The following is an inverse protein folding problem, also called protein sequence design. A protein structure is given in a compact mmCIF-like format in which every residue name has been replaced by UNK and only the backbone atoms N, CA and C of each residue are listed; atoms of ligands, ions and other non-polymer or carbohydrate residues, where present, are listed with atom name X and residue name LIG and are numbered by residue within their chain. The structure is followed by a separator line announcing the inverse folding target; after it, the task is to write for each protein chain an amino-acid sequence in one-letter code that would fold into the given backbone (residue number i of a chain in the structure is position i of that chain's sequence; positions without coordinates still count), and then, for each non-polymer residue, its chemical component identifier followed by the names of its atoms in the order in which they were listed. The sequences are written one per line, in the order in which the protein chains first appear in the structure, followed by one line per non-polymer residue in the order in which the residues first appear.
data_IF_070639043951
#
_entry.id   IF_070639043951
#
_cell.length_a   1.000
_cell.length_b   1.000
_cell.length_c   1.000
_cell.angle_alpha   90.00
_cell.angle_beta   90.00
_cell.angle_gamma   90.00
#
_symmetry.space_group_name_H-M   'P 1'
#
loop_
_entity.id
_entity.type
_entity.pdbx_description
1 polymer ?
#
# COMPACT_ATOMS: atom_id res chain seq x y z
N UNK A 1 9.99 22.49 15.89
CA UNK A 1 9.17 21.91 15.14
C UNK A 1 9.40 20.49 15.92
N UNK A 2 7.88 20.26 16.48
CA UNK A 2 8.12 18.75 17.42
C UNK A 2 8.22 17.88 16.76
N UNK A 3 9.10 16.82 17.29
CA UNK A 3 9.29 15.49 16.64
C UNK A 3 8.29 14.78 16.56
N UNK A 4 7.17 14.86 15.73
CA UNK A 4 5.52 14.07 16.09
C UNK A 4 6.52 13.06 14.58
N UNK A 5 6.44 12.19 15.39
CA UNK A 5 6.70 10.61 14.56
C UNK A 5 5.43 10.15 14.56
N UNK A 6 4.37 10.17 13.45
CA UNK A 6 3.46 9.60 13.19
C UNK A 6 3.16 8.35 14.03
N UNK A 7 2.25 7.93 14.58
CA UNK A 7 1.98 6.75 15.21
C UNK A 7 2.18 5.69 13.82
N UNK A 8 2.29 4.32 14.59
CA UNK A 8 3.00 3.21 13.32
C UNK A 8 1.52 2.86 12.67
N UNK A 9 0.11 3.12 13.16
CA UNK A 9 -1.06 2.41 12.91
C UNK A 9 -1.14 3.83 11.99
N UNK A 10 -1.04 4.76 12.13
CA UNK A 10 -1.18 6.11 11.09
C UNK A 10 -0.46 5.58 9.93
N UNK A 11 0.51 5.62 10.04
CA UNK A 11 1.50 4.89 8.93
C UNK A 11 0.99 4.30 8.13
N UNK A 12 0.93 3.08 8.93
CA UNK A 12 0.12 1.92 7.86
C UNK A 12 -1.12 2.29 7.07
N UNK A 13 -1.80 3.22 8.25
CA UNK A 13 -3.18 3.41 7.29
C UNK A 13 -3.21 4.18 5.82
N UNK A 14 -1.67 5.25 6.04
CA UNK A 14 -1.46 6.07 4.73
C UNK A 14 -0.84 5.18 3.97
N UNK A 15 0.08 3.73 3.78
CA UNK A 15 0.26 3.60 3.28
C UNK A 15 -0.47 2.48 2.30
N UNK A 16 -1.42 1.90 2.79
CA UNK A 16 -2.64 1.60 2.34
C UNK A 16 -3.54 2.31 1.67
N UNK A 17 -3.57 3.16 2.05
CA UNK A 17 -5.05 4.33 1.52
C UNK A 17 -4.08 4.84 0.21
N UNK A 18 -2.67 4.66 0.32
CA UNK A 18 -1.98 4.81 -1.03
C UNK A 18 -1.87 4.03 -2.39
N UNK A 19 -1.33 2.80 -1.57
CA UNK A 19 -1.90 1.77 -2.53
C UNK A 19 -3.19 1.31 -2.93
N UNK A 20 -4.27 1.46 -2.39
CA UNK A 20 -5.53 1.51 -2.92
C UNK A 20 -5.72 2.55 -4.27
N UNK A 21 -4.91 3.82 -3.79
CA UNK A 21 -5.32 4.92 -5.00
C UNK A 21 -4.51 4.18 -6.73
N UNK A 22 -3.62 3.68 -6.02
CA UNK A 22 -2.15 3.51 -7.64
C UNK A 22 -3.46 2.15 -7.97
N UNK A 23 -4.29 1.30 -7.06
CA UNK A 23 -5.03 0.17 -7.66
C UNK A 23 -6.57 0.91 -8.68
N UNK A 24 -6.90 1.83 -7.87
CA UNK A 24 -8.01 2.43 -8.28
C UNK A 24 -7.68 3.00 -9.64
N UNK A 25 -7.05 3.74 -9.57
CA UNK A 25 -7.06 4.58 -10.96
C UNK A 25 -6.63 3.90 -12.04
N UNK A 26 -5.23 2.38 -11.50
CA UNK A 26 -4.81 1.45 -12.52
C UNK A 26 -6.30 0.86 -13.28
N UNK A 27 -7.49 0.60 -12.06
CA UNK A 27 -8.67 -0.20 -12.55
C UNK A 27 -9.66 0.57 -13.79
N UNK A 28 -9.48 1.96 -13.23
CA UNK A 28 -10.53 2.99 -14.00
C UNK A 28 -9.25 3.37 -15.45
N UNK A 29 -8.59 3.26 -15.72
CA UNK A 29 -7.87 3.49 -17.16
C UNK A 29 -8.14 2.41 -17.53
N UNK A 30 -7.57 0.80 -17.07
CA UNK A 30 -7.73 -0.16 -17.58
C UNK A 30 -9.72 -0.44 -18.18
N UNK A 31 -9.91 0.33 -17.60
CA UNK A 31 -11.86 0.63 -17.81
C UNK A 31 -12.21 0.95 -18.56
N UNK A 32 -11.77 1.94 -18.90
CA UNK A 32 -11.68 3.23 -20.18
C UNK A 32 -10.98 2.72 -21.57
N UNK A 33 -9.91 1.89 -20.82
CA UNK A 33 -9.10 1.13 -22.36
C UNK A 33 -9.76 -0.09 -22.93
N UNK A 34 -10.53 -0.70 -21.72
CA UNK A 34 -11.23 -1.99 -22.26
C UNK A 34 -10.51 -3.10 -21.95
N UNK A 35 -9.61 -2.96 -20.97
CA UNK A 35 -8.20 -3.93 -20.80
C UNK A 35 -9.02 -4.83 -19.73
N UNK A 36 -8.71 -6.16 -19.73
CA UNK A 36 -9.07 -6.88 -18.82
C UNK A 36 -8.82 -6.61 -17.48
N UNK A 37 -9.59 -6.65 -16.18
CA UNK A 37 -9.49 -6.42 -15.10
C UNK A 37 -8.48 -7.54 -14.19
N UNK A 38 -8.05 -8.54 -14.86
CA UNK A 38 -7.93 -9.81 -14.37
C UNK A 38 -6.44 -9.50 -14.42
N UNK A 39 -5.85 -9.01 -15.88
CA UNK A 39 -4.57 -8.81 -16.48
C UNK A 39 -3.87 -8.04 -15.82
N UNK A 40 -4.29 -6.76 -15.49
CA UNK A 40 -4.34 -5.27 -14.65
C UNK A 40 -3.62 -5.58 -13.61
N UNK A 41 -4.83 -6.04 -12.47
CA UNK A 41 -4.31 -6.70 -11.03
C UNK A 41 -2.94 -7.35 -11.22
N UNK A 42 -2.87 -8.67 -11.99
CA UNK A 42 -1.70 -9.52 -12.07
C UNK A 42 -0.13 -8.27 -12.46
N UNK A 43 -0.32 -6.79 -13.18
CA UNK A 43 0.44 -6.16 -13.71
C UNK A 43 0.85 -5.61 -12.35
N UNK A 44 0.04 -4.83 -11.43
CA UNK A 44 0.09 -4.25 -10.46
C UNK A 44 0.65 -4.59 -8.98
N UNK A 45 0.07 -6.14 -9.45
CA UNK A 45 0.78 -7.22 -8.14
C UNK A 45 2.51 -6.74 -8.66
N UNK A 46 2.71 -6.97 -10.13
CA UNK A 46 4.65 -6.27 -10.34
C UNK A 46 5.06 -5.24 -10.07
N UNK A 47 4.02 -4.20 -9.95
CA UNK A 47 4.57 -2.74 -9.59
C UNK A 47 5.76 -2.92 -8.78
N UNK A 48 6.59 -2.14 -9.08
CA UNK A 48 7.68 -1.82 -8.08
C UNK A 48 7.17 -1.13 -7.00
N UNK A 49 6.27 -0.25 -6.98
CA UNK A 49 6.35 0.87 -6.09
C UNK A 49 5.07 0.22 -5.29
N UNK A 50 3.96 -0.48 -5.47
CA UNK A 50 3.40 -1.56 -5.17
C UNK A 50 4.34 -2.79 -3.80
N UNK A 51 4.95 -3.03 -4.87
CA UNK A 51 5.99 -4.30 -3.74
C UNK A 51 6.36 -3.52 -2.03
N UNK A 52 6.98 -2.42 -3.00
CA UNK A 52 7.60 -1.94 -1.95
C UNK A 52 6.73 -0.95 -0.94
N UNK A 53 5.51 -0.27 -0.90
CA UNK A 53 4.21 -0.25 -0.21
C UNK A 53 4.34 -1.44 0.69
N UNK A 54 4.48 -2.51 0.40
CA UNK A 54 3.68 -3.57 0.64
C UNK A 54 5.02 -4.16 1.72
N UNK A 55 6.35 -4.23 1.44
CA UNK A 55 7.13 -4.57 2.20
C UNK A 55 7.42 -3.19 3.25
N UNK A 56 7.27 -2.17 3.61
CA UNK A 56 6.96 -1.26 4.24
C UNK A 56 6.03 -1.18 5.43
N UNK A 57 4.46 -2.00 5.06
CA UNK A 57 3.42 -1.91 6.06
C UNK A 57 3.92 -3.39 6.74
N UNK A 58 4.48 -4.18 6.25
CA UNK A 58 5.08 -5.28 6.29
C UNK A 58 6.03 -5.46 7.68
N UNK A 59 7.13 -4.49 7.46
CA UNK A 59 8.06 -4.12 8.18
C UNK A 59 6.97 -3.38 9.63
N UNK A 60 6.22 -2.17 9.21
CA UNK A 60 5.82 -2.07 10.26
C UNK A 60 4.45 -2.44 11.15
N UNK A 61 4.05 -3.38 10.39
CA UNK A 61 3.34 -4.05 11.20
C UNK A 61 4.41 -5.30 12.18
N UNK A 62 5.24 -5.74 12.12
CA UNK A 62 6.29 -6.62 12.84
C UNK A 62 6.43 -5.57 14.11
N UNK A 63 7.01 -4.05 13.77
CA UNK A 63 7.69 -3.05 14.61
C UNK A 63 6.59 -3.05 15.64
N UNK A 64 4.71 -3.15 15.00
CA UNK A 64 3.21 -2.88 16.01
C UNK A 64 3.53 -4.18 16.86
N UNK A 65 3.48 -4.98 16.42
CA UNK A 65 3.29 -6.69 16.74
C UNK A 65 4.43 -6.66 18.10
N UNK A 66 5.69 -6.35 17.97
CA UNK A 66 6.65 -6.39 19.13
C UNK A 66 6.36 -5.67 20.02
N UNK A 67 5.55 -4.20 19.69
CA UNK A 67 5.51 -3.18 20.65
C UNK A 67 4.42 -3.29 21.65
N UNK A 68 3.58 -4.46 20.90
CA UNK A 68 1.91 -4.95 21.45
C UNK A 68 2.20 -6.13 22.44
N UNK A 69 3.48 -7.18 21.80
CA UNK A 69 3.68 -8.01 22.99
C UNK A 69 4.63 -8.18 23.95
N UNK A 70 5.25 -7.08 24.27
CA UNK A 70 6.22 -6.29 25.48
C UNK A 70 5.31 -5.97 26.20
#
# INVERSE_FOLDING_TARGET
MSDESMPISEAIAELETYRQRIFDDALDMARKLKLSKKATLAQLEKNPEVIEINRRIAVLQERQDAATQA
#
